data_IF_500517659883
#
_entry.id   IF_500517659883
#
_cell.length_a   1.000
_cell.length_b   1.000
_cell.length_c   1.000
_cell.angle_alpha   90.00
_cell.angle_beta   90.00
_cell.angle_gamma   90.00
#
_symmetry.space_group_name_H-M   'P 1'
#
loop_
_entity.id
_entity.type
_entity.pdbx_description
1 polymer ?
#
# COMPACT_ATOMS: atom_id res chain seq x y z
N UNK A 1 -24.67 8.62 -23.34
CA UNK A 1 -24.52 8.60 -21.46
C UNK A 1 -24.34 9.67 -20.15
N UNK A 2 -23.92 10.46 -19.01
CA UNK A 2 -23.56 11.31 -18.61
C UNK A 2 -22.52 10.31 -17.72
N UNK A 3 -21.65 10.52 -17.73
CA UNK A 3 -20.34 10.25 -16.72
C UNK A 3 -21.00 10.49 -15.62
N UNK A 4 -20.14 9.59 -14.48
CA UNK A 4 -20.97 10.52 -13.04
C UNK A 4 -19.49 11.45 -12.45
N UNK A 5 -18.51 11.30 -12.85
CA UNK A 5 -17.63 12.63 -12.60
C UNK A 5 -17.86 13.66 -13.69
N UNK A 6 -18.71 13.90 -14.09
CA UNK A 6 -19.04 15.02 -14.67
C UNK A 6 -20.01 15.93 -13.55
N UNK A 7 -20.66 15.29 -12.85
CA UNK A 7 -21.76 16.09 -11.82
C UNK A 7 -20.69 16.29 -10.50
N UNK A 8 -19.70 15.43 -10.44
CA UNK A 8 -18.51 15.59 -9.46
C UNK A 8 -17.14 14.99 -9.42
N UNK A 9 -15.96 15.48 -9.58
CA UNK A 9 -14.99 14.56 -9.22
C UNK A 9 -14.92 13.70 -8.46
N UNK A 10 -15.12 13.48 -7.66
CA UNK A 10 -15.25 12.41 -6.36
C UNK A 10 -16.45 11.10 -6.34
N UNK A 11 -16.98 11.35 -8.03
CA UNK A 11 -18.29 10.44 -8.27
C UNK A 11 -17.53 9.94 -8.95
N UNK A 12 -17.93 8.44 -8.76
CA UNK A 12 -17.86 7.00 -9.94
C UNK A 12 -18.73 6.14 -9.78
N UNK A 13 -18.57 4.85 -10.55
CA UNK A 13 -19.48 3.99 -11.10
C UNK A 13 -18.64 3.02 -10.28
N UNK A 14 -19.55 1.70 -9.28
CA UNK A 14 -19.16 0.55 -8.93
C UNK A 14 -19.01 -0.19 -10.43
N UNK A 15 -18.62 -0.03 -11.12
CA UNK A 15 -18.50 -0.96 -12.48
C UNK A 15 -17.29 -0.71 -13.15
N UNK A 16 -16.57 0.69 -12.99
CA UNK A 16 -15.69 1.17 -13.60
C UNK A 16 -14.44 1.81 -11.94
N UNK A 17 -13.20 1.40 -12.40
CA UNK A 17 -12.04 2.47 -11.66
C UNK A 17 -12.41 3.49 -11.65
N UNK A 18 -12.29 4.02 -10.39
CA UNK A 18 -12.46 5.28 -10.37
C UNK A 18 -11.34 6.03 -10.96
N UNK A 19 -11.90 6.91 -11.59
CA UNK A 19 -11.09 8.16 -12.56
C UNK A 19 -11.56 9.72 -11.97
N UNK A 20 -10.63 10.10 -11.31
CA UNK A 20 -10.47 11.69 -10.71
C UNK A 20 -9.99 12.16 -9.80
N UNK A 21 -9.19 12.97 -10.03
CA UNK A 21 -8.72 14.06 -8.98
C UNK A 21 -8.06 13.04 -7.72
N UNK A 22 -7.62 12.13 -7.90
CA UNK A 22 -6.73 11.20 -6.43
C UNK A 22 -4.94 11.34 -6.87
N UNK A 23 -4.28 11.66 -6.11
CA UNK A 23 -2.44 12.01 -6.70
C UNK A 23 -2.44 10.37 -6.44
N UNK A 24 -1.77 9.58 -7.29
CA UNK A 24 -1.21 8.61 -7.27
C UNK A 24 0.33 8.46 -7.28
N UNK A 25 1.07 7.38 -7.11
CA UNK A 25 2.42 7.17 -7.07
C UNK A 25 2.60 5.81 -8.04
N UNK A 26 3.18 6.07 -9.26
CA UNK A 26 3.30 4.59 -9.97
C UNK A 26 3.29 3.36 -9.11
N UNK A 27 2.35 2.18 -9.54
CA UNK A 27 3.34 0.92 -8.90
C UNK A 27 4.54 0.26 -9.18
N UNK A 28 4.81 0.75 -10.22
CA UNK A 28 6.18 -0.03 -10.76
C UNK A 28 5.67 -1.41 -11.24
N UNK A 29 4.63 -1.84 -11.03
CA UNK A 29 4.44 -3.39 -11.79
C UNK A 29 3.20 -3.23 -12.40
N UNK A 30 2.99 -3.15 -13.62
CA UNK A 30 2.00 -3.46 -14.77
C UNK A 30 0.85 -4.41 -14.68
N UNK A 31 1.18 -5.61 -14.04
CA UNK A 31 -0.37 -5.93 -13.28
C UNK A 31 -1.03 -5.76 -12.38
N UNK A 32 -0.30 -5.05 -11.64
CA UNK A 32 -0.92 -4.52 -10.64
C UNK A 32 -1.71 -2.97 -10.76
N UNK A 33 -0.92 -2.18 -11.75
CA UNK A 33 -1.42 -0.75 -12.09
C UNK A 33 -2.11 -0.65 -12.72
N UNK A 34 -2.88 -2.00 -13.88
CA UNK A 34 -4.10 -2.30 -14.46
C UNK A 34 -5.28 -2.23 -13.91
N UNK A 35 -5.11 -2.82 -12.26
CA UNK A 35 -5.85 -2.98 -11.50
C UNK A 35 -6.20 -1.91 -10.42
N UNK A 36 -5.73 -0.85 -10.58
CA UNK A 36 -5.82 0.47 -9.70
C UNK A 36 -6.09 1.43 -10.11
N UNK A 37 -7.04 2.06 -9.78
CA UNK A 37 -7.71 3.45 -10.44
C UNK A 37 -6.39 4.52 -9.94
N UNK A 38 -6.64 5.09 -12.04
CA UNK A 38 -5.44 6.07 -11.90
C UNK A 38 -4.18 5.62 -12.10
N UNK A 39 -3.99 3.96 -12.38
CA UNK A 39 -2.86 3.37 -12.58
C UNK A 39 -1.95 3.01 -11.31
N UNK A 40 -2.23 3.62 -9.75
CA UNK A 40 -1.01 3.41 -8.76
C UNK A 40 -1.74 3.98 -7.72
N UNK A 41 -0.88 4.10 -6.50
CA UNK A 41 -1.03 3.87 -5.12
C UNK A 41 -1.90 5.23 -5.02
N UNK A 42 -2.55 5.01 -4.58
CA UNK A 42 -3.40 6.49 -4.07
C UNK A 42 -2.65 7.51 -2.69
N UNK A 43 -2.32 8.64 -2.79
CA UNK A 43 -2.09 9.09 -1.77
C UNK A 43 -2.89 9.66 -1.18
N UNK A 44 -2.56 10.05 0.26
CA UNK A 44 -3.25 10.92 1.03
C UNK A 44 -4.68 9.55 1.64
N UNK A 45 -4.38 8.38 1.56
CA UNK A 45 -5.46 7.69 1.38
C UNK A 45 -4.62 6.04 2.22
N UNK A 46 -5.64 5.64 3.10
CA UNK A 46 -5.29 4.45 3.67
C UNK A 46 -4.97 3.05 3.08
N UNK A 47 -3.60 2.67 2.64
CA UNK A 47 -3.78 1.24 1.92
C UNK A 47 -3.16 0.13 2.99
N UNK A 48 -4.01 -1.39 2.77
CA UNK A 48 -3.65 -1.77 3.89
C UNK A 48 -3.03 -3.01 2.51
N UNK A 49 -1.86 -3.81 3.35
CA UNK A 49 -0.63 -5.02 3.52
C UNK A 49 -1.15 -5.76 4.53
N UNK A 50 -1.77 -6.63 3.93
CA UNK A 50 -2.21 -7.86 4.58
C UNK A 50 -1.11 -9.11 4.25
N UNK A 51 -0.15 -8.96 5.38
CA UNK A 51 0.92 -10.21 5.27
C UNK A 51 0.58 -11.74 5.90
N UNK A 52 1.43 -13.09 5.64
CA UNK A 52 1.06 -13.96 6.50
C UNK A 52 2.26 -14.13 7.52
N UNK A 53 3.10 -13.22 7.33
CA UNK A 53 4.30 -13.22 8.55
C UNK A 53 4.95 -11.73 7.47
N UNK A 54 5.80 -11.09 8.17
CA UNK A 54 6.70 -9.97 7.97
C UNK A 54 7.81 -10.92 6.87
N UNK A 55 7.84 -9.71 5.43
CA UNK A 55 9.25 -10.40 5.12
C UNK A 55 8.53 -11.23 4.10
N UNK A 56 7.54 -11.03 3.30
CA UNK A 56 7.26 -11.92 2.24
C UNK A 56 7.51 -10.91 1.27
N UNK A 57 8.26 -9.58 1.24
CA UNK A 57 8.34 -8.25 0.30
C UNK A 57 7.43 -7.48 -0.05
N UNK A 58 6.66 -7.09 1.29
CA UNK A 58 5.61 -5.86 1.17
C UNK A 58 6.32 -4.76 0.75
N UNK A 59 7.90 -4.34 1.35
CA UNK A 59 8.91 -3.26 0.83
C UNK A 59 9.10 -3.59 0.09
N UNK A 60 9.47 -4.42 -0.62
CA UNK A 60 10.15 -4.75 -2.17
C UNK A 60 8.30 -3.83 -3.43
N UNK A 61 7.97 -4.57 -3.19
CA UNK A 61 6.64 -4.00 -3.53
C UNK A 61 6.13 -2.91 -3.85
N UNK A 62 7.02 -2.00 -2.73
CA UNK A 62 6.86 -0.53 -2.73
C UNK A 62 7.73 0.10 -3.23
N UNK A 63 9.10 -0.65 -3.54
CA UNK A 63 10.14 -0.13 -3.59
C UNK A 63 10.24 0.83 -5.18
N UNK A 64 9.49 0.62 -6.26
CA UNK A 64 9.22 1.39 -7.12
C UNK A 64 8.79 2.84 -6.75
N UNK A 65 7.46 2.85 -6.04
CA UNK A 65 7.07 4.06 -5.75
C UNK A 65 7.94 4.97 -4.67
N UNK A 66 8.44 3.70 -4.07
CA UNK A 66 9.26 4.67 -2.73
C UNK A 66 10.37 5.46 -3.80
N UNK A 67 11.07 5.02 -4.94
CA UNK A 67 12.52 5.61 -5.68
C UNK A 67 11.78 6.59 -6.62
N UNK A 68 10.28 7.10 -6.57
CA UNK A 68 9.69 8.32 -6.95
C UNK A 68 10.27 9.49 -6.58
N UNK A 69 9.77 9.26 -4.60
CA UNK A 69 9.75 10.03 -4.00
C UNK A 69 11.09 11.34 -3.57
N UNK A 70 10.57 12.28 -3.34
CA UNK A 70 11.73 13.70 -3.56
C UNK A 70 12.97 13.20 -2.19
N UNK A 71 13.92 13.25 -2.62
CA UNK A 71 15.34 12.97 -1.73
C UNK A 71 15.26 13.66 -0.53
N UNK A 72 14.20 14.64 -0.73
CA UNK A 72 14.21 15.61 1.07
C UNK A 72 12.88 15.28 2.10
N UNK A 73 12.40 13.99 1.04
CA UNK A 73 10.66 13.78 1.83
C UNK A 73 11.19 12.45 2.69
N UNK A 74 10.96 12.38 4.11
CA UNK A 74 11.43 11.10 4.39
C UNK A 74 10.36 9.98 4.35
N UNK A 75 11.39 8.88 4.42
CA UNK A 75 10.10 7.68 4.44
C UNK A 75 9.96 7.20 5.95
N UNK A 76 9.37 7.15 6.49
CA UNK A 76 8.88 6.45 8.22
C UNK A 76 8.49 5.18 8.23
N UNK A 77 9.11 4.39 8.77
CA UNK A 77 8.84 3.19 9.04
C UNK A 77 8.54 2.96 10.30
N UNK A 78 7.61 3.15 11.11
CA UNK A 78 6.96 2.48 12.56
C UNK A 78 6.65 0.95 13.16
N UNK A 79 7.10 1.12 13.99
CA UNK A 79 6.88 -0.23 14.85
C UNK A 79 7.35 -1.61 13.99
N UNK A 80 8.64 -0.89 12.87
CA UNK A 80 9.01 -2.61 11.63
C UNK A 80 9.20 -3.61 12.62
N UNK A 81 8.84 -5.00 12.38
CA UNK A 81 9.09 -5.96 13.36
C UNK A 81 10.55 -6.22 13.51
N UNK A 82 11.45 -6.09 12.30
CA UNK A 82 13.11 -5.78 12.24
C UNK A 82 14.00 -4.90 11.86
N UNK A 83 14.88 -4.35 12.38
CA UNK A 83 15.29 -3.64 12.12
C UNK A 83 15.90 -3.49 10.75
N UNK A 84 15.33 -2.11 10.14
CA UNK A 84 15.42 -1.88 8.75
C UNK A 84 17.24 -2.20 8.63
N UNK A 85 17.45 -3.18 7.12
CA UNK A 85 18.30 -2.82 6.24
C UNK A 85 18.96 -2.50 5.66
N UNK A 86 19.61 -1.84 6.24
CA UNK A 86 20.20 -0.43 5.42
C UNK A 86 21.16 -0.56 4.20
N UNK A 87 21.83 -1.70 4.19
CA UNK A 87 22.40 -1.95 2.45
C UNK A 87 21.31 -2.27 1.27
N UNK A 88 20.32 -2.84 2.05
CA UNK A 88 18.85 -2.92 1.03
C UNK A 88 18.52 -1.41 0.53
N UNK A 89 17.94 -0.74 1.40
CA UNK A 89 18.40 0.27 1.21
C UNK A 89 18.71 1.59 -0.37
N UNK A 90 20.15 1.32 0.36
CA UNK A 90 21.21 2.20 -0.56
C UNK A 90 21.36 0.75 -2.05
N UNK A 91 21.04 -0.34 -1.77
CA UNK A 91 21.30 -1.07 -3.25
C UNK A 91 19.91 -0.83 -4.05
N UNK A 92 18.46 -0.60 -3.52
CA UNK A 92 17.37 0.20 -4.02
C UNK A 92 17.68 2.11 -4.99
N UNK A 93 19.10 2.58 -4.35
CA UNK A 93 19.60 3.51 -4.40
C UNK A 93 18.68 4.90 -3.91
N UNK A 94 17.59 4.05 -2.40
CA UNK A 94 17.50 5.33 -2.00
C UNK A 94 18.38 5.98 -0.85
N UNK A 95 18.19 7.16 -0.91
CA UNK A 95 19.03 8.13 0.54
C UNK A 95 18.82 7.76 1.67
N UNK A 96 19.71 7.05 2.25
CA UNK A 96 20.16 6.19 3.51
C UNK A 96 19.64 7.98 4.87
N UNK A 97 19.42 9.09 4.63
CA UNK A 97 19.34 10.39 4.86
C UNK A 97 17.11 10.42 5.04
N UNK A 98 16.94 9.59 3.84
CA UNK A 98 15.57 9.83 3.96
C UNK A 98 14.92 8.99 5.57
N UNK A 99 15.52 7.64 5.80
CA UNK A 99 15.03 6.91 6.28
C UNK A 99 14.72 7.23 7.69
N UNK A 100 13.78 7.32 8.25
CA UNK A 100 13.14 7.25 9.58
C UNK A 100 12.76 6.36 10.21
N UNK A 101 13.42 5.98 11.13
CA UNK A 101 13.17 4.61 11.89
C UNK A 101 12.41 5.26 13.41
N UNK A 102 10.74 4.86 13.45
CA UNK A 102 10.27 4.91 14.72
C UNK A 102 10.17 3.66 15.33
N UNK A 103 10.73 3.19 16.57
CA UNK A 103 9.95 2.22 17.38
C UNK A 103 10.05 2.44 18.59
N UNK A 104 8.13 2.28 18.73
CA UNK A 104 7.63 3.01 20.26
C UNK A 104 7.57 1.49 21.09
N UNK A 105 7.74 1.90 22.24
CA UNK A 105 7.92 0.40 23.26
C UNK A 105 6.52 0.25 23.41
N UNK A 106 5.37 1.17 23.12
CA UNK A 106 3.82 0.53 23.77
C UNK A 106 3.04 1.30 22.09
N UNK A 107 1.97 0.13 22.23
CA UNK A 107 1.50 0.11 20.73
C UNK A 107 0.03 1.33 20.81
N UNK A 108 -0.12 1.80 21.62
CA UNK A 108 -0.70 3.38 21.80
C UNK A 108 0.64 4.23 21.44
N UNK A 109 1.85 4.34 21.44
CA UNK A 109 2.71 5.12 20.77
C UNK A 109 3.14 5.25 19.98
N UNK A 110 3.07 3.83 18.74
CA UNK A 110 3.08 3.46 17.56
C UNK A 110 1.74 4.26 16.92
N UNK A 111 0.61 4.18 17.57
CA UNK A 111 -0.92 4.91 16.78
C UNK A 111 -0.83 6.29 16.87
N UNK A 112 -0.15 6.66 18.20
CA UNK A 112 0.35 8.37 18.01
C UNK A 112 1.35 8.61 17.07
N UNK A 113 2.63 8.29 16.97
CA UNK A 113 3.50 8.81 16.29
C UNK A 113 2.89 8.34 14.69
N UNK A 114 2.53 7.62 14.63
CA UNK A 114 1.87 7.19 13.34
C UNK A 114 0.95 8.40 12.56
N UNK A 115 -0.02 8.89 13.55
CA UNK A 115 -0.92 10.13 13.68
C UNK A 115 -0.32 11.64 13.54
N UNK A 116 0.24 11.72 14.46
CA UNK A 116 1.53 12.48 14.41
C UNK A 116 2.48 12.79 12.67
N UNK A 117 2.93 12.28 12.36
CA UNK A 117 3.71 11.78 11.32
C UNK A 117 2.29 12.18 10.23
N UNK A 118 1.45 11.90 9.74
CA UNK A 118 0.10 12.23 9.20
C UNK A 118 -0.07 13.43 9.36
N UNK A 119 -0.20 13.91 10.23
CA UNK A 119 -0.79 15.52 10.47
C UNK A 119 0.42 16.91 10.04
N UNK A 120 1.80 15.96 10.36
CA UNK A 120 3.09 16.76 10.15
C UNK A 120 2.97 17.18 8.49
N UNK A 121 3.23 16.47 7.84
CA UNK A 121 2.36 16.25 6.34
C UNK A 121 3.94 16.23 5.43
N UNK A 122 5.59 16.43 6.76
CA UNK A 122 6.83 16.58 5.69
C UNK A 122 6.96 14.89 5.11
N UNK A 123 7.04 14.15 5.34
CA UNK A 123 6.98 12.31 5.20
C UNK A 123 6.56 11.84 3.68
N UNK A 124 7.00 11.61 2.67
CA UNK A 124 6.64 11.48 1.44
C UNK A 124 6.24 10.00 1.54
N UNK A 125 6.53 8.87 2.10
CA UNK A 125 5.81 7.97 2.64
C UNK A 125 5.84 7.52 3.78
N UNK A 126 5.08 7.09 4.73
CA UNK A 126 4.61 6.50 6.12
C UNK A 126 4.26 4.91 5.98
N UNK A 127 5.22 4.04 6.70
CA UNK A 127 4.79 2.52 6.78
C UNK A 127 4.94 2.38 7.72
N UNK A 128 3.66 1.64 8.67
CA UNK A 128 3.17 1.49 9.81
C UNK A 128 2.71 0.18 9.75
N UNK A 129 3.47 -1.11 10.77
CA UNK A 129 3.26 -1.86 11.16
C UNK A 129 2.19 -2.25 12.63
N UNK A 130 0.85 -2.55 11.98
CA UNK A 130 -0.10 -2.37 12.78
C UNK A 130 -0.78 -3.87 13.44
N UNK A 131 0.32 -5.06 13.73
CA UNK A 131 -0.48 -6.28 13.99
C UNK A 131 -1.78 -6.21 15.27
N UNK A 132 -2.15 -5.13 15.73
CA UNK A 132 -3.03 -4.98 17.11
C UNK A 132 -3.67 -3.93 16.96
N UNK A 133 -4.70 -3.27 15.85
CA UNK A 133 -5.64 -2.52 15.81
C UNK A 133 -6.88 -2.04 15.52
N UNK A 134 -7.57 -1.27 16.22
CA UNK A 134 -9.26 -1.26 15.94
C UNK A 134 -9.52 -0.82 15.17
N UNK A 135 -10.74 -1.32 14.58
CA UNK A 135 -11.23 -0.62 12.78
C UNK A 135 -11.52 1.26 13.78
N UNK A 136 -11.71 1.96 14.26
CA UNK A 136 -11.79 2.95 14.67
C UNK A 136 -10.14 3.88 14.64
N UNK A 137 -9.41 3.25 15.21
CA UNK A 137 -8.25 4.22 14.84
C UNK A 137 -8.10 3.74 13.84
N UNK A 138 -7.97 2.89 12.68
CA UNK A 138 -8.07 2.85 11.56
C UNK A 138 -8.53 4.00 10.89
N UNK A 139 -9.78 3.98 10.96
CA UNK A 139 -10.69 5.10 10.41
C UNK A 139 -10.43 6.73 10.82
N UNK A 140 -9.48 6.92 12.10
CA UNK A 140 -9.12 8.05 12.45
C UNK A 140 -7.55 8.45 11.83
N UNK A 141 -6.87 7.53 11.60
CA UNK A 141 -5.65 7.54 10.52
C UNK A 141 -6.23 7.56 9.17
N UNK A 142 -6.94 7.04 9.00
CA UNK A 142 -7.56 7.16 7.28
C UNK A 142 -7.62 8.91 7.16
N UNK A 143 -8.86 9.62 8.15
CA UNK A 143 -8.91 10.67 8.34
C UNK A 143 -7.96 11.86 8.06
N UNK A 144 -6.66 11.53 8.98
CA UNK A 144 -5.70 12.07 8.85
C UNK A 144 -4.87 12.24 7.74
N UNK A 145 -4.70 11.11 7.20
CA UNK A 145 -4.16 10.73 5.93
C UNK A 145 -4.89 12.18 4.70
N UNK A 146 -6.06 12.55 5.00
CA UNK A 146 -6.81 12.94 3.95
C UNK A 146 -6.31 14.32 3.60
N UNK A 147 -5.82 14.94 4.46
CA UNK A 147 -4.56 16.09 4.29
C UNK A 147 -3.69 16.09 4.15
N UNK A 148 -2.88 14.63 3.83
CA UNK A 148 -1.75 15.05 3.20
C UNK A 148 -1.46 14.31 1.75
N UNK A 149 -0.63 14.20 1.39
CA UNK A 149 -0.66 13.65 0.26
C UNK A 149 0.99 12.61 0.30
N UNK A 150 0.99 12.14 1.71
CA UNK A 150 1.81 10.86 1.44
C UNK A 150 0.95 9.38 1.41
N UNK A 151 2.42 8.73 1.04
CA UNK A 151 2.02 6.95 0.54
C UNK A 151 2.04 6.52 2.03
N UNK A 152 0.82 6.62 2.49
CA UNK A 152 0.22 5.60 3.49
C UNK A 152 0.15 4.15 3.80
N UNK A 153 0.99 3.49 4.11
CA UNK A 153 1.14 2.05 4.68
C UNK A 153 0.83 1.15 5.55
N UNK A 154 -0.32 1.00 5.82
CA UNK A 154 -0.57 -0.10 7.20
C UNK A 154 -0.24 -1.62 6.81
N UNK A 155 0.86 -2.24 7.36
CA UNK A 155 1.09 -3.60 7.19
C UNK A 155 0.00 -4.03 8.51
N UNK A 156 -0.39 -5.10 8.33
CA UNK A 156 -1.23 -6.19 9.31
C UNK A 156 -1.28 -7.76 9.17
N UNK A 157 -1.52 -8.48 9.88
CA UNK A 157 -1.63 -9.77 9.47
C UNK A 157 -2.72 -9.96 8.71
N UNK A 158 -2.77 -11.22 7.71
CA UNK A 158 -3.39 -12.11 6.92
C UNK A 158 -4.87 -12.08 7.89
N UNK A 159 -5.05 -12.38 8.75
CA UNK A 159 -6.33 -12.57 9.58
C UNK A 159 -6.99 -11.39 9.85
N UNK A 160 -6.62 -10.48 9.37
CA UNK A 160 -7.28 -9.17 9.22
C UNK A 160 -8.38 -8.76 7.93
N UNK A 161 -8.09 -9.93 7.14
CA UNK A 161 -8.92 -10.18 5.87
C UNK A 161 -10.40 -9.39 6.09
N UNK A 162 -10.80 -10.29 7.14
CA UNK A 162 -12.29 -10.70 7.04
C UNK A 162 -12.83 -9.36 8.10
N UNK A 163 -11.77 -8.56 8.65
CA UNK A 163 -12.36 -7.41 9.37
C UNK A 163 -12.68 -6.20 8.36
N UNK A 164 -13.91 -5.36 8.23
CA UNK A 164 -14.47 -4.87 7.04
C UNK A 164 -13.33 -3.47 7.57
N UNK A 165 -12.86 -2.60 7.22
CA UNK A 165 -12.35 -1.31 7.38
C UNK A 165 -12.10 0.11 6.60
N UNK A 166 -11.81 1.60 7.07
CA UNK A 166 -12.37 2.18 6.03
C UNK A 166 -10.93 2.41 4.79
N UNK A 167 -10.15 1.11 5.11
CA UNK A 167 -9.22 1.72 3.76
C UNK A 167 -9.85 1.57 2.69
N UNK A 168 -9.71 2.53 1.67
CA UNK A 168 -10.37 2.34 0.06
C UNK A 168 -9.23 1.19 -0.86
N UNK A 169 -8.25 1.06 -0.16
CA UNK A 169 -7.35 -0.58 -0.90
C UNK A 169 -7.08 -0.94 0.23
N UNK A 170 -7.04 -2.71 -0.21
CA UNK A 170 -6.67 -3.47 0.74
C UNK A 170 -6.40 -4.44 -0.11
N UNK A 171 -5.17 -5.03 0.00
CA UNK A 171 -4.22 -5.80 -0.20
C UNK A 171 -4.01 -7.19 0.64
N UNK A 172 -4.37 -8.31 -0.19
CA UNK A 172 -3.87 -9.52 0.65
C UNK A 172 -1.99 -10.31 -0.19
N UNK A 173 -1.27 -10.05 0.79
CA UNK A 173 0.34 -10.67 -0.09
C UNK A 173 0.11 -11.88 0.30
N UNK A 174 0.39 -13.01 -0.54
CA UNK A 174 1.47 -14.33 -0.30
C UNK A 174 2.79 -14.54 -1.07
N UNK A 175 3.76 -15.18 -0.46
CA UNK A 175 5.24 -15.46 -1.44
C UNK A 175 4.98 -16.39 -2.04
N UNK A 176 5.37 -15.83 -3.60
CA UNK A 176 5.62 -16.99 -4.52
C UNK A 176 7.03 -16.79 -4.92
N UNK A 177 7.52 -17.71 -5.89
CA UNK A 177 8.48 -17.69 -6.64
C UNK A 177 8.66 -16.42 -7.08
N UNK A 178 9.89 -16.08 -7.18
CA UNK A 178 10.92 -14.86 -7.60
C UNK A 178 9.93 -13.63 -7.04
N UNK A 179 8.45 -13.47 -6.48
CA UNK A 179 7.57 -12.58 -6.39
C UNK A 179 6.59 -12.78 -5.40
N UNK A 180 5.32 -12.42 -5.43
CA UNK A 180 4.29 -12.10 -4.89
C UNK A 180 2.68 -12.55 -5.53
N UNK A 181 1.97 -13.20 -5.00
CA UNK A 181 0.68 -13.55 -4.76
C UNK A 181 -0.22 -12.31 -4.54
N UNK A 182 -0.72 -11.58 -5.04
CA UNK A 182 -1.29 -10.22 -4.77
C UNK A 182 -2.99 -10.48 -4.93
N UNK A 183 -4.07 -10.32 -3.87
CA UNK A 183 -5.12 -10.68 -4.02
C UNK A 183 -5.72 -8.89 -3.62
N UNK A 184 -6.38 -8.67 -4.77
CA UNK A 184 -6.65 -7.09 -4.44
C UNK A 184 -8.41 -7.66 -3.52
N UNK A 185 -8.54 -7.40 -1.94
CA UNK A 185 -9.59 -7.18 -1.01
C UNK A 185 -10.89 -6.33 -1.26
N UNK A 186 -10.04 -5.11 -1.66
CA UNK A 186 -10.73 -4.13 -1.66
C UNK A 186 -10.06 -2.84 -2.34
N UNK A 187 -11.27 -2.44 -3.61
CA UNK A 187 -10.61 -0.77 -4.15
C UNK A 187 -11.94 -0.05 -4.47
N UNK A 188 -11.44 0.87 -5.14
CA UNK A 188 -12.55 1.45 -5.46
C UNK A 188 -12.78 1.38 -7.30
N UNK A 189 -13.52 0.36 -7.52
CA UNK A 189 -13.66 -0.34 -8.73
C UNK A 189 -14.52 -1.41 -8.35
N UNK A 190 -14.61 -2.10 -10.19
CA UNK A 190 -15.08 -3.35 -10.13
C UNK A 190 -14.48 -4.82 -9.21
N UNK A 191 -15.41 -5.87 -9.00
CA UNK A 191 -14.40 -6.57 -8.25
C UNK A 191 -13.38 -6.98 -8.74
N UNK A 192 -11.81 -7.44 -7.82
CA UNK A 192 -10.86 -8.32 -8.44
C UNK A 192 -11.04 -9.79 -8.27
N UNK A 193 -11.42 -10.87 -8.25
CA UNK A 193 -11.83 -11.73 -7.87
C UNK A 193 -10.24 -13.07 -8.19
N UNK A 194 -9.36 -12.75 -9.58
CA UNK A 194 -7.90 -13.12 -9.30
C UNK A 194 -7.09 -12.65 -8.75
N UNK A 195 -6.31 -13.56 -8.02
CA UNK A 195 -5.21 -13.08 -7.33
C UNK A 195 -4.08 -12.72 -8.89
N UNK A 196 -3.51 -11.71 -8.63
CA UNK A 196 -2.55 -11.16 -9.61
C UNK A 196 -0.80 -11.78 -9.48
N UNK A 197 -0.11 -11.97 -10.16
CA UNK A 197 1.43 -12.30 -10.02
C UNK A 197 2.45 -11.00 -10.16
N UNK A 198 3.08 -10.78 -9.02
CA UNK A 198 3.97 -9.28 -9.26
C UNK A 198 5.40 -10.01 -8.81
N UNK A 199 6.54 -10.08 -10.17
CA UNK A 199 7.37 -10.22 -10.07
C UNK A 199 8.26 -9.08 -9.39
N UNK A 200 9.31 -9.43 -8.06
CA UNK A 200 10.04 -8.38 -7.18
C UNK A 200 11.15 -8.79 -7.80
N UNK A 201 11.72 -9.41 -8.51
CA UNK A 201 13.32 -9.24 -8.84
C UNK A 201 13.20 -9.79 -10.37
N UNK A 202 14.20 -8.46 -11.37
CA UNK A 202 14.51 -8.21 -12.65
C UNK A 202 14.42 -9.52 -13.33
N UNK A 203 13.46 -10.38 -14.21
CA UNK A 203 13.55 -11.46 -15.18
C UNK A 203 13.03 -12.38 -14.31
N UNK A 204 12.42 -12.17 -12.99
CA UNK A 204 11.32 -13.42 -12.35
C UNK A 204 10.43 -13.46 -13.19
N UNK A 205 10.24 -15.25 -13.77
CA UNK A 205 9.71 -16.05 -14.65
C UNK A 205 7.58 -15.65 -13.50
N UNK A 206 7.42 -14.91 -14.98
CA UNK A 206 5.53 -14.91 -14.63
C UNK A 206 4.97 -16.03 -14.70
N UNK A 207 4.67 -16.73 -13.16
CA UNK A 207 3.70 -18.11 -13.40
C UNK A 207 2.91 -18.23 -14.04
N UNK A 208 2.54 -19.30 -15.10
CA UNK A 208 1.82 -19.72 -15.95
C UNK A 208 0.73 -19.83 -15.61
N UNK A 209 -0.15 -18.88 -15.70
CA UNK A 209 -1.68 -19.18 -15.38
C UNK A 209 -2.27 -20.40 -15.49
N UNK A 210 -3.21 -20.97 -14.77
CA UNK A 210 -3.55 -22.34 -14.17
C UNK A 210 -4.76 -22.44 -15.46
N UNK A 211 -4.60 -22.92 -16.57
CA UNK A 211 -4.80 -23.71 -17.64
C UNK A 211 -6.33 -24.07 -16.96
N UNK A 212 -7.51 -23.23 -16.68
CA UNK A 212 -8.80 -24.11 -16.52
C UNK A 212 -9.02 -25.06 -17.58
N UNK A 213 -8.76 -26.28 -17.90
CA UNK A 213 -9.32 -27.10 -18.23
C UNK A 213 -11.13 -27.00 -18.54
N UNK A 214 -11.34 -26.78 -19.18
CA UNK A 214 -13.00 -27.10 -19.27
C UNK A 214 -13.64 -28.72 -18.76
N UNK A 215 -14.52 -29.12 -17.67
CA UNK A 215 -14.98 -30.34 -17.97
C UNK A 215 -16.52 -30.55 -18.29
#
# INVERSE_FOLDING_TARGET
MMTPERIHPALWRATQLAKGAARTLPTGHASLSAELPDGGWPLGSLIELLTPHPGVGEIRLLRPALAQLETRRPIALVQPPHMPHIASWMSWRLDPRQLLWVAPQKPVDTLWATEQILKNGSCGALICWLPHVRPESLRRLHLAAQASDLLFIAIRPAKAAQNATAAPLRLALAPAPGGLSVHILKRRGPVCDTPLYVGLEPGAPTPSSPHHAPL
#
